data_IF_427117676351
#
_entry.id   IF_427117676351
#
_cell.length_a   1.000
_cell.length_b   1.000
_cell.length_c   1.000
_cell.angle_alpha   90.00
_cell.angle_beta   90.00
_cell.angle_gamma   90.00
#
_symmetry.space_group_name_H-M   'P 1'
#
loop_
_entity.id
_entity.type
_entity.pdbx_description
1 polymer ?
#
# COMPACT_ATOMS: atom_id res chain seq x y z
N UNK A 1 3.37 -8.41 23.20
CA UNK A 1 2.84 -9.57 22.87
C UNK A 1 3.06 -9.35 21.07
N UNK A 2 3.89 -10.26 20.22
CA UNK A 2 3.27 -10.22 19.12
C UNK A 2 1.79 -10.56 18.44
N UNK A 3 1.53 -9.55 17.31
CA UNK A 3 -0.31 -9.52 16.93
C UNK A 3 -0.34 -11.08 16.70
N UNK A 4 -1.46 -11.35 16.66
CA UNK A 4 -1.77 -12.65 16.71
C UNK A 4 -2.86 -12.79 15.17
N UNK A 5 -3.31 -13.71 14.23
CA UNK A 5 -3.90 -13.76 13.37
C UNK A 5 -5.58 -13.61 13.80
N UNK A 6 -5.71 -13.62 14.71
CA UNK A 6 -7.19 -13.61 15.44
C UNK A 6 -7.23 -11.68 15.50
N UNK A 7 -6.10 -10.58 16.17
CA UNK A 7 -6.59 -9.33 16.10
C UNK A 7 -6.27 -9.09 14.68
N UNK A 8 -5.01 -9.51 13.83
CA UNK A 8 -5.13 -9.15 12.83
C UNK A 8 -6.35 -9.20 12.25
N UNK A 9 -7.33 -9.84 11.99
CA UNK A 9 -8.49 -10.29 11.35
C UNK A 9 -9.20 -8.90 11.88
N UNK A 10 -9.34 -9.10 13.28
CA UNK A 10 -10.17 -8.01 13.88
C UNK A 10 -9.87 -6.38 13.22
N UNK A 11 -8.67 -6.48 13.01
CA UNK A 11 -7.99 -4.87 12.21
C UNK A 11 -8.77 -4.91 11.20
N UNK A 12 -8.44 -5.73 10.28
CA UNK A 12 -9.02 -5.60 8.79
C UNK A 12 -10.37 -5.10 8.81
N UNK A 13 -11.16 -6.34 9.75
CA UNK A 13 -12.71 -6.28 9.60
C UNK A 13 -13.33 -5.13 9.79
N UNK A 14 -12.61 -4.20 10.58
CA UNK A 14 -12.99 -2.83 11.44
C UNK A 14 -13.31 -1.72 10.31
N UNK A 15 -14.41 -1.88 9.69
CA UNK A 15 -14.67 -1.03 8.65
C UNK A 15 -14.90 0.31 8.93
N UNK A 16 -14.88 1.06 10.60
CA UNK A 16 -14.83 2.32 10.57
C UNK A 16 -13.67 3.14 10.49
N UNK A 17 -12.13 2.43 10.17
CA UNK A 17 -11.28 2.63 10.13
C UNK A 17 -11.21 3.79 8.58
N UNK A 18 -10.61 4.80 8.50
CA UNK A 18 -10.80 5.88 7.86
C UNK A 18 -9.25 6.87 8.10
N UNK A 19 -9.22 7.30 6.84
CA UNK A 19 -8.17 8.56 6.67
C UNK A 19 -8.78 10.01 6.87
N UNK A 20 -9.03 10.98 7.86
CA UNK A 20 -9.23 12.56 7.67
C UNK A 20 -8.23 13.40 7.18
N UNK A 21 -8.70 14.02 6.45
CA UNK A 21 -7.82 15.42 5.35
C UNK A 21 -7.20 14.89 4.30
N UNK A 22 -6.26 15.81 3.76
CA UNK A 22 -5.14 15.24 2.14
C UNK A 22 -4.09 14.93 2.87
N UNK A 23 -4.70 13.58 1.33
CA UNK A 23 -3.16 13.14 1.34
C UNK A 23 -1.73 14.05 0.80
N UNK A 24 -0.71 14.26 1.25
CA UNK A 24 -0.03 14.66 0.28
C UNK A 24 1.02 13.88 0.31
N UNK A 25 1.60 14.20 -1.25
CA UNK A 25 2.80 13.62 -1.29
C UNK A 25 4.00 14.39 -1.49
N UNK A 26 4.73 13.92 -0.93
CA UNK A 26 6.28 14.85 -0.81
C UNK A 26 7.70 14.00 -1.12
N UNK A 27 8.51 14.65 -1.25
CA UNK A 27 9.88 13.93 -1.45
C UNK A 27 10.49 13.42 -0.54
N UNK A 28 11.21 12.07 -0.96
CA UNK A 28 11.41 11.19 0.34
C UNK A 28 13.28 11.87 1.15
N UNK A 29 12.59 11.66 2.25
CA UNK A 29 13.95 12.28 3.59
C UNK A 29 15.26 12.22 3.06
N UNK A 30 15.70 10.75 2.08
CA UNK A 30 16.77 10.63 2.04
C UNK A 30 17.27 11.49 0.37
N UNK A 31 16.34 11.61 -0.13
CA UNK A 31 16.32 12.69 -1.93
C UNK A 31 16.53 11.23 -2.40
N UNK A 32 15.82 10.40 -2.54
CA UNK A 32 15.23 9.20 -3.28
C UNK A 32 14.47 9.85 -4.37
N UNK A 33 14.59 9.39 -5.47
CA UNK A 33 13.35 9.59 -6.57
C UNK A 33 12.31 9.26 -6.17
N UNK A 34 11.99 8.77 -5.04
CA UNK A 34 10.55 8.15 -4.30
C UNK A 34 9.86 9.25 -3.73
N UNK A 35 8.64 9.45 -4.00
CA UNK A 35 7.35 10.58 -3.41
C UNK A 35 6.94 9.29 -2.04
N UNK A 36 6.61 10.10 -1.08
CA UNK A 36 6.42 9.34 -0.13
C UNK A 36 4.86 10.27 0.70
N UNK A 37 3.95 9.35 1.07
CA UNK A 37 3.17 10.19 2.03
C UNK A 37 2.96 9.75 3.40
N UNK A 38 2.19 10.01 4.37
CA UNK A 38 2.11 9.50 5.76
C UNK A 38 0.91 9.75 6.24
N UNK A 39 -0.28 9.08 6.31
CA UNK A 39 -1.61 9.34 6.60
C UNK A 39 -1.75 8.57 7.84
N UNK A 40 -2.45 9.28 9.13
CA UNK A 40 -3.10 8.60 10.29
C UNK A 40 -4.59 7.75 10.03
N UNK A 41 -4.84 6.99 10.34
CA UNK A 41 -5.65 5.97 9.89
C UNK A 41 -6.59 6.25 11.53
N UNK A 42 -7.35 6.57 11.49
CA UNK A 42 -8.70 6.47 12.27
C UNK A 42 -9.76 5.28 12.70
N UNK A 43 -9.38 4.74 13.72
CA UNK A 43 -10.31 3.76 14.17
C UNK A 43 -11.03 3.26 15.29
N UNK A 44 -12.34 3.52 14.95
CA UNK A 44 -13.77 3.20 16.26
C UNK A 44 -12.94 2.60 17.82
N UNK A 45 -12.60 1.25 16.81
CA UNK A 45 -11.83 0.04 17.91
C UNK A 45 -10.51 0.79 18.30
N UNK A 46 -9.99 2.10 18.54
CA UNK A 46 -8.74 2.67 18.69
C UNK A 46 -7.67 1.82 18.57
N UNK A 47 -7.17 1.70 16.98
CA UNK A 47 -6.08 0.61 16.75
C UNK A 47 -5.23 1.42 16.17
N UNK A 48 -4.27 1.62 16.48
CA UNK A 48 -2.67 2.66 16.19
C UNK A 48 -2.43 2.16 15.19
N UNK A 49 -2.77 2.77 14.17
CA UNK A 49 -2.48 2.45 12.52
C UNK A 49 -2.10 3.77 11.47
N UNK A 50 -1.36 3.79 11.07
CA UNK A 50 -1.08 4.83 9.56
C UNK A 50 -0.93 4.03 8.09
N UNK A 51 -1.14 4.45 7.03
CA UNK A 51 -1.07 4.21 6.14
C UNK A 51 0.23 4.92 5.31
N UNK A 52 1.63 4.65 5.27
CA UNK A 52 2.57 4.68 4.40
C UNK A 52 2.61 4.58 2.83
N UNK A 53 2.32 5.71 1.96
CA UNK A 53 2.56 5.50 0.44
C UNK A 53 3.82 6.00 -0.28
N UNK A 54 4.20 5.24 -1.15
CA UNK A 54 5.81 5.16 -1.46
C UNK A 54 6.00 5.17 -3.25
N UNK A 55 5.82 5.85 -4.04
CA UNK A 55 6.19 5.88 -5.11
C UNK A 55 7.39 6.44 -6.07
N UNK A 56 8.06 5.08 -6.69
CA UNK A 56 9.23 5.59 -7.31
C UNK A 56 8.83 5.24 -8.95
N UNK A 57 8.82 7.04 -9.52
CA UNK A 57 8.50 7.08 -10.62
C UNK A 57 9.44 6.49 -12.13
N UNK A 58 10.93 6.36 -11.30
CA UNK A 58 12.10 5.95 -12.00
C UNK A 58 11.74 4.14 -12.71
N UNK A 59 12.06 3.77 -11.59
CA UNK A 59 11.50 2.27 -11.11
C UNK A 59 10.79 1.38 -11.27
N UNK A 60 9.31 2.49 -11.62
CA UNK A 60 7.81 2.31 -12.04
C UNK A 60 7.36 1.49 -10.80
N UNK A 61 7.32 1.67 -9.38
CA UNK A 61 6.92 1.05 -8.49
C UNK A 61 5.64 1.76 -7.51
N UNK A 62 4.96 1.42 -7.07
CA UNK A 62 3.86 1.58 -5.91
C UNK A 62 3.40 1.00 -4.99
N UNK A 63 4.10 1.75 -3.82
CA UNK A 63 3.24 0.51 -2.31
C UNK A 63 2.49 1.49 -1.56
N UNK A 64 1.56 0.90 -1.22
CA UNK A 64 0.99 1.04 0.42
C UNK A 64 0.59 0.36 1.09
N UNK A 65 1.17 0.46 2.19
CA UNK A 65 1.47 -0.14 3.60
C UNK A 65 0.54 0.62 4.66
N UNK A 66 -0.54 -0.52 5.15
CA UNK A 66 -1.42 -0.58 6.45
C UNK A 66 0.01 -0.53 7.24
N UNK A 67 0.67 -0.05 8.49
CA UNK A 67 1.10 -0.49 9.95
C UNK A 67 0.58 0.12 11.24
N UNK A 68 0.73 -0.67 11.63
CA UNK A 68 0.69 -0.80 13.22
C UNK A 68 1.57 -0.43 13.52
N UNK A 69 1.42 0.59 14.45
CA UNK A 69 2.72 1.08 15.45
C UNK A 69 3.22 0.74 16.03
N UNK A 70 2.58 -0.64 16.69
CA UNK A 70 3.58 -1.53 17.46
C UNK A 70 4.33 -2.92 16.99
N UNK A 71 3.71 -2.96 15.97
CA UNK A 71 4.13 -4.35 14.47
C UNK A 71 4.54 -4.04 13.94
N UNK A 72 4.54 -2.85 12.96
CA UNK A 72 5.22 -2.77 11.91
C UNK A 72 4.06 -2.95 10.57
N UNK A 73 4.66 -3.21 9.39
CA UNK A 73 3.72 -3.49 8.29
C UNK A 73 3.04 -4.64 8.69
N UNK A 74 1.62 -4.65 8.42
CA UNK A 74 0.66 -5.69 8.40
C UNK A 74 -0.31 -5.83 7.32
N UNK A 75 -0.37 -5.45 6.29
CA UNK A 75 -0.98 -5.64 5.28
C UNK A 75 -0.11 -4.54 4.54
N UNK A 76 -0.07 -4.81 3.08
CA UNK A 76 -0.02 -3.75 1.71
C UNK A 76 -0.36 -4.40 0.22
N UNK A 77 0.28 -3.34 -0.53
CA UNK A 77 -0.03 -3.25 -1.73
C UNK A 77 0.81 -3.07 -2.58
N UNK A 78 1.55 -3.44 -3.54
CA UNK A 78 2.84 -3.32 -4.53
C UNK A 78 2.62 -3.57 -5.92
N UNK A 79 3.23 -2.55 -6.66
CA UNK A 79 2.71 -2.77 -7.99
C UNK A 79 4.80 -2.39 -8.56
N UNK A 80 4.79 -3.20 -9.92
CA UNK A 80 5.97 -2.97 -10.23
C UNK A 80 7.23 -3.65 -9.53
N UNK A 81 7.01 -4.63 -8.21
CA UNK A 81 8.22 -5.08 -8.05
C UNK A 81 7.95 -6.51 -7.84
N UNK A 82 8.70 -7.54 -8.09
CA UNK A 82 8.27 -8.76 -8.23
C UNK A 82 8.75 -9.51 -6.43
N UNK A 83 7.62 -10.50 -6.76
CA UNK A 83 7.63 -10.84 -4.68
C UNK A 83 7.65 -12.38 -4.86
N UNK A 84 8.49 -12.86 -4.27
CA UNK A 84 8.24 -14.58 -4.09
C UNK A 84 7.93 -15.22 -2.67
N UNK A 85 6.85 -15.52 -2.09
CA UNK A 85 6.72 -16.53 -1.24
C UNK A 85 8.08 -16.49 -0.41
N UNK A 86 7.54 -17.01 1.18
CA UNK A 86 8.55 -17.74 1.98
C UNK A 86 8.97 -19.11 0.96
N UNK A 87 7.59 -19.75 0.77
CA UNK A 87 8.16 -21.38 -0.04
C UNK A 87 8.62 -21.23 -1.71
N UNK A 88 9.37 -19.98 -2.00
CA UNK A 88 9.78 -19.86 -2.91
C UNK A 88 8.75 -19.63 -4.24
N UNK A 89 7.49 -19.33 -4.07
CA UNK A 89 6.39 -19.51 -4.94
C UNK A 89 6.85 -17.87 -5.76
N UNK A 90 6.93 -17.70 -6.93
CA UNK A 90 6.83 -16.61 -7.60
C UNK A 90 5.08 -16.04 -7.76
N UNK A 91 5.07 -14.44 -7.32
CA UNK A 91 3.60 -13.75 -7.43
C UNK A 91 3.18 -13.14 -7.88
N UNK A 92 4.85 -12.83 -9.00
CA UNK A 92 4.61 -11.61 -9.78
C UNK A 92 4.68 -9.53 -9.05
N UNK A 93 4.77 -8.94 -10.16
CA UNK A 93 4.75 -7.60 -10.08
C UNK A 93 3.66 -7.05 -8.95
N UNK A 94 2.36 -7.23 -9.68
CA UNK A 94 1.35 -7.17 -8.39
C UNK A 94 0.71 -7.97 -7.84
N UNK A 95 1.26 -7.60 -6.53
CA UNK A 95 0.00 -8.49 -5.34
C UNK A 95 0.32 -7.45 -3.95
N UNK A 96 -0.67 -8.36 -2.95
CA UNK A 96 -0.97 -7.82 -1.86
C UNK A 96 -0.27 -8.37 -0.83
N UNK A 97 0.46 -8.17 -0.07
CA UNK A 97 0.89 -8.79 1.35
C UNK A 97 -0.21 -8.88 2.48
N UNK A 98 0.02 -10.49 3.05
CA UNK A 98 -0.75 -10.17 4.28
C UNK A 98 -0.15 -10.79 5.46
N UNK A 99 -0.38 -10.49 6.74
CA UNK A 99 0.48 -10.61 7.93
C UNK A 99 -0.19 -11.41 8.52
N UNK A 100 0.72 -12.74 9.06
CA UNK A 100 0.32 -13.97 9.42
C UNK A 100 1.19 -14.75 10.68
N UNK A 101 1.11 -15.04 12.15
CA UNK A 101 1.94 -15.26 13.00
C UNK A 101 3.21 -15.90 12.33
N UNK A 102 2.95 -16.42 11.47
CA UNK A 102 4.34 -17.32 10.78
C UNK A 102 5.26 -16.82 10.38
N UNK A 103 4.81 -16.25 8.98
CA UNK A 103 5.37 -14.99 7.95
C UNK A 103 5.52 -13.85 8.52
N UNK A 104 4.89 -13.19 9.19
CA UNK A 104 4.27 -11.87 9.56
C UNK A 104 4.13 -11.79 7.77
N UNK A 105 4.43 -10.33 7.42
CA UNK A 105 4.07 -9.60 6.47
C UNK A 105 5.10 -10.05 4.77
N UNK A 106 5.30 -11.51 4.70
CA UNK A 106 6.48 -11.87 3.85
C UNK A 106 5.26 -12.77 2.70
N UNK A 107 3.92 -13.15 3.52
CA UNK A 107 3.02 -13.89 2.43
C UNK A 107 2.25 -12.54 0.98
N UNK A 108 2.06 -12.81 0.58
CA UNK A 108 1.66 -12.36 -0.55
C UNK A 108 0.73 -13.48 -1.83
N UNK A 109 -0.45 -12.73 -2.22
CA UNK A 109 -1.14 -13.18 -3.08
C UNK A 109 -1.73 -11.81 -4.50
N UNK A 110 -1.53 -12.45 -5.53
CA UNK A 110 -2.01 -11.64 -6.77
C UNK A 110 -3.82 -11.25 -6.29
N UNK A 111 -3.97 -10.45 -6.01
CA UNK A 111 -5.60 -9.46 -6.02
C UNK A 111 -6.36 -9.72 -7.15
N UNK A 112 -7.25 -10.32 -7.13
CA UNK A 112 -8.33 -10.40 -8.01
C UNK A 112 -9.46 -8.86 -8.00
N UNK A 113 -9.72 -8.43 -6.92
CA UNK A 113 -10.38 -7.43 -6.63
C UNK A 113 -9.93 -5.97 -7.33
N UNK A 114 -8.18 -6.11 -7.40
CA UNK A 114 -7.87 -5.04 -8.43
C UNK A 114 -7.61 -4.69 -9.63
N UNK A 115 -8.98 -4.51 -10.08
CA UNK A 115 -8.64 -4.15 -11.41
C UNK A 115 -8.16 -3.02 -12.12
N UNK A 116 -7.17 -3.15 -13.59
CA UNK A 116 -6.52 -2.66 -13.72
C UNK A 116 -7.36 -1.61 -15.18
N UNK A 117 -8.16 -0.58 -14.59
CA UNK A 117 -8.86 -0.05 -15.46
C UNK A 117 -8.74 1.66 -15.92
N UNK A 118 -7.23 1.37 -15.79
CA UNK A 118 -6.57 2.57 -16.33
C UNK A 118 -6.59 2.37 -17.75
N UNK A 119 -8.44 3.11 -18.03
CA UNK A 119 -8.47 3.31 -19.78
C UNK A 119 -7.73 4.10 -20.23
N UNK A 120 -7.35 3.74 -21.24
CA UNK A 120 -6.16 4.50 -22.31
C UNK A 120 -6.18 5.75 -22.06
N UNK A 121 -5.65 6.97 -21.59
CA UNK A 121 -5.66 8.28 -21.27
C UNK A 121 -4.60 8.29 -22.99
N UNK A 122 -5.03 7.99 -23.63
CA UNK A 122 -4.11 8.83 -25.42
C UNK A 122 -5.30 9.65 -25.84
N UNK A 123 -5.05 10.44 -24.89
CA UNK A 123 -6.17 12.15 -25.19
C UNK A 123 -5.69 13.17 -24.28
N UNK A 124 -4.69 13.90 -23.93
CA UNK A 124 -3.99 15.15 -23.72
C UNK A 124 -3.98 15.86 -24.92
N UNK A 125 -4.68 15.98 -26.12
CA UNK A 125 -4.69 17.13 -27.22
C UNK A 125 -4.39 18.41 -26.50
N UNK A 126 -3.20 19.07 -27.34
CA UNK A 126 -2.88 20.53 -27.14
C UNK A 126 -4.10 21.20 -27.38
N UNK A 127 -4.63 21.82 -26.74
CA UNK A 127 -5.33 23.28 -27.55
C UNK A 127 -4.69 24.26 -26.42
N UNK A 128 -3.97 25.03 -26.42
CA UNK A 128 -3.79 26.13 -26.12
C UNK A 128 -2.53 27.34 -27.25
N UNK A 129 -3.43 28.28 -27.82
CA UNK A 129 -3.38 29.08 -29.04
C UNK A 129 -4.71 29.50 -29.75
N UNK A 130 -5.25 30.58 -28.98
CA UNK A 130 -6.02 31.40 -30.09
C UNK A 130 -5.09 32.53 -29.99
N UNK A 131 -5.09 33.15 -30.92
CA UNK A 131 -5.17 34.51 -30.94
C UNK A 131 -6.27 35.77 -31.30
#
# INVERSE_FOLDING_TARGET
>A
MPLTNTEFASIVEDGSKRIEGHIAWCEDEDHSPALEFRAEVLSGAGWPLFVRGSYNRLAGTLTYALILKTEGRIYAFDLGKDHHNPQCMQVGDKHKHRWCEQFRDKEAYVPDDIRTDLGSRSGLGAVLRGG
#
